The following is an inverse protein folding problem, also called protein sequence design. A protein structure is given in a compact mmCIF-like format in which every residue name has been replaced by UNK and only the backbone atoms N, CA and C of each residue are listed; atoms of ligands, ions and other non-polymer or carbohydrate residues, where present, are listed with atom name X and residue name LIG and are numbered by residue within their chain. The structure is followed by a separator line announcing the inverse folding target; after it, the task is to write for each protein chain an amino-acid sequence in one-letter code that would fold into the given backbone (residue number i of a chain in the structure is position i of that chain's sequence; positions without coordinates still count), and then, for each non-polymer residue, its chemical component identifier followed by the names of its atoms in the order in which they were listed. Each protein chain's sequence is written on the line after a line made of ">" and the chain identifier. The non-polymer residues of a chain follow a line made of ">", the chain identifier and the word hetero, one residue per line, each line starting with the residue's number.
data_IF_653300790052
#
_entry.id   IF_653300790052
#
_cell.length_a   1.000
_cell.length_b   1.000
_cell.length_c   1.000
_cell.angle_alpha   90.00
_cell.angle_beta   90.00
_cell.angle_gamma   90.00
#
_symmetry.space_group_name_H-M   'P 1'
#
loop_
_entity.id
_entity.type
_entity.pdbx_description
1 polymer ?
#
# COMPACT_ATOMS: atom_id res chain seq x y z
N UNK A 1 34.26 37.05 38.22
CA UNK A 1 34.82 38.32 37.80
C UNK A 1 33.21 38.30 36.46
N UNK A 2 32.99 39.60 36.69
CA UNK A 2 31.53 39.45 36.45
C UNK A 2 31.17 41.32 35.72
N UNK A 3 31.88 40.90 34.32
CA UNK A 3 31.94 42.88 33.71
C UNK A 3 30.83 42.98 32.34
N UNK A 4 30.00 43.16 32.30
CA UNK A 4 29.07 43.58 30.93
C UNK A 4 29.77 43.72 29.46
N UNK A 5 30.94 44.88 29.84
CA UNK A 5 31.94 45.18 28.38
C UNK A 5 32.75 44.09 28.22
N UNK A 6 33.15 42.77 28.53
CA UNK A 6 33.69 42.22 27.96
C UNK A 6 33.61 41.46 26.80
N UNK A 7 34.50 41.78 25.54
CA UNK A 7 34.49 41.86 24.01
C UNK A 7 34.74 40.44 23.82
N UNK A 8 35.69 40.01 24.36
CA UNK A 8 36.15 38.68 23.82
C UNK A 8 36.24 37.30 24.97
N UNK A 9 36.37 36.64 24.77
CA UNK A 9 36.52 35.60 26.06
C UNK A 9 37.70 34.42 24.90
N UNK A 10 38.87 34.28 26.03
CA UNK A 10 39.78 33.38 25.33
C UNK A 10 39.62 31.74 26.30
N UNK A 11 39.73 31.24 25.57
CA UNK A 11 39.86 29.84 26.13
C UNK A 11 41.18 29.05 25.72
N UNK A 12 41.51 28.98 27.13
CA UNK A 12 43.21 28.49 27.30
C UNK A 12 43.70 27.15 28.09
N UNK A 13 42.33 26.87 28.48
CA UNK A 13 42.15 25.63 29.83
C UNK A 13 41.42 24.62 29.57
N UNK A 14 41.36 23.41 29.61
CA UNK A 14 40.51 21.76 29.21
C UNK A 14 39.56 21.96 30.06
N UNK A 15 38.25 21.88 29.71
CA UNK A 15 37.14 21.11 30.65
C UNK A 15 36.47 20.03 30.12
N UNK A 16 36.05 19.31 30.76
CA UNK A 16 35.19 18.02 30.28
C UNK A 16 33.90 18.50 30.69
N UNK A 17 33.19 19.45 31.25
CA UNK A 17 31.68 20.00 32.01
C UNK A 17 31.54 21.20 30.90
N UNK A 18 30.40 20.75 30.48
CA UNK A 18 29.33 21.63 29.45
C UNK A 18 28.86 22.55 30.14
N UNK A 19 28.90 22.33 31.43
CA UNK A 19 28.40 23.34 32.81
C UNK A 19 29.65 24.30 32.64
N UNK A 20 30.71 24.35 32.91
CA UNK A 20 31.44 24.91 33.01
C UNK A 20 32.37 25.54 32.28
N UNK A 21 32.45 24.44 30.87
CA UNK A 21 32.05 25.85 29.07
C UNK A 21 31.63 26.96 29.09
N UNK A 22 30.04 26.73 29.14
CA UNK A 22 29.35 27.58 29.29
C UNK A 22 29.10 28.55 30.50
N UNK A 23 29.51 28.73 31.31
CA UNK A 23 29.79 29.58 32.69
C UNK A 23 30.96 30.15 32.43
N UNK A 24 32.07 30.24 31.38
CA UNK A 24 33.28 30.58 30.89
C UNK A 24 32.76 31.55 29.91
N UNK A 25 32.18 31.02 28.72
CA UNK A 25 31.33 31.82 27.73
C UNK A 25 30.78 32.70 27.96
N UNK A 26 29.75 32.53 28.93
CA UNK A 26 28.53 32.96 29.61
C UNK A 26 29.24 34.57 30.22
N UNK A 27 30.45 34.19 30.39
CA UNK A 27 31.62 35.79 31.16
C UNK A 27 31.28 36.85 29.87
N UNK A 28 31.64 36.64 28.64
CA UNK A 28 31.25 37.60 27.70
C UNK A 28 29.93 37.30 26.65
N UNK A 29 28.98 37.14 27.50
CA UNK A 29 27.28 37.44 27.12
C UNK A 29 26.44 38.34 27.58
N UNK A 30 27.27 39.02 28.39
CA UNK A 30 26.19 39.86 28.75
C UNK A 30 25.69 41.26 27.98
N UNK A 31 25.06 41.79 27.78
CA UNK A 31 24.62 42.87 27.13
C UNK A 31 24.99 43.93 27.45
N UNK A 32 25.76 44.79 27.03
CA UNK A 32 26.42 46.85 27.16
C UNK A 32 26.26 47.24 25.81
N UNK A 33 26.17 48.61 26.14
CA UNK A 33 25.01 49.37 24.91
C UNK A 33 26.00 50.03 24.03
N UNK A 34 27.41 49.79 23.60
CA UNK A 34 28.47 49.40 23.23
C UNK A 34 28.60 48.21 22.32
N UNK A 35 27.85 47.45 22.41
CA UNK A 35 28.71 45.68 22.35
C UNK A 35 27.67 45.04 21.72
N UNK A 36 28.40 45.32 19.98
CA UNK A 36 26.98 44.20 19.24
C UNK A 36 27.16 42.69 19.09
N UNK A 37 28.29 41.94 19.31
CA UNK A 37 29.20 40.69 19.57
C UNK A 37 30.06 40.98 20.76
N UNK A 38 30.55 39.00 20.36
CA UNK A 38 31.83 38.95 22.02
C UNK A 38 32.35 37.80 21.18
N UNK A 39 33.36 37.84 20.85
CA UNK A 39 34.51 37.23 20.40
C UNK A 39 34.86 35.93 21.24
N UNK A 40 34.55 34.43 21.08
CA UNK A 40 35.08 33.41 21.57
C UNK A 40 36.36 32.85 21.05
N UNK A 41 37.44 32.89 21.80
CA UNK A 41 38.87 32.46 20.85
C UNK A 41 39.21 31.25 21.99
N UNK A 42 39.05 29.97 20.89
CA UNK A 42 39.36 28.74 21.56
C UNK A 42 40.72 27.93 21.41
N UNK A 43 41.37 28.36 22.06
CA UNK A 43 42.81 27.96 22.07
C UNK A 43 42.54 26.11 21.83
N UNK A 44 41.74 25.80 23.19
CA UNK A 44 41.59 24.28 23.33
C UNK A 44 40.86 23.66 22.41
N UNK A 45 39.50 23.62 21.33
CA UNK A 45 39.21 23.04 20.80
C UNK A 45 37.67 22.53 21.74
N UNK A 46 37.44 23.25 22.68
CA UNK A 46 36.01 22.80 22.99
C UNK A 46 35.17 23.07 22.65
N UNK A 47 34.81 23.71 21.66
CA UNK A 47 33.51 23.91 20.44
C UNK A 47 33.58 22.68 19.91
N UNK A 48 35.15 21.87 19.67
CA UNK A 48 34.44 20.25 18.83
C UNK A 48 33.96 19.47 19.84
N UNK A 49 33.84 19.53 21.09
CA UNK A 49 33.66 18.50 22.32
C UNK A 49 32.09 18.97 22.05
N UNK A 50 31.60 20.27 22.89
CA UNK A 50 30.39 20.83 23.59
C UNK A 50 29.60 21.56 22.41
N UNK A 51 30.31 21.79 20.83
CA UNK A 51 29.51 22.48 20.05
C UNK A 51 29.37 24.27 20.42
N UNK A 52 29.09 25.03 19.57
CA UNK A 52 28.09 26.33 19.53
C UNK A 52 27.98 26.34 21.03
N UNK A 53 28.04 27.59 21.79
CA UNK A 53 27.58 27.91 22.89
C UNK A 53 25.90 27.82 22.81
N UNK A 54 25.43 28.51 21.68
CA UNK A 54 24.18 28.65 21.41
C UNK A 54 23.31 27.44 20.61
N UNK A 55 23.55 26.21 21.12
CA UNK A 55 23.25 25.26 20.31
C UNK A 55 22.30 24.81 21.56
N UNK A 56 21.29 24.25 21.48
CA UNK A 56 20.65 23.44 22.48
C UNK A 56 20.61 22.35 23.16
N UNK A 57 20.68 21.98 24.61
CA UNK A 57 21.62 21.34 25.08
C UNK A 57 20.49 20.65 25.44
N UNK A 58 19.68 19.30 25.55
CA UNK A 58 18.68 18.55 26.18
C UNK A 58 19.09 18.20 27.80
N UNK A 59 19.20 19.40 28.20
CA UNK A 59 19.32 19.73 29.40
C UNK A 59 19.03 18.62 30.90
N UNK A 60 17.55 18.27 29.94
CA UNK A 60 16.97 16.85 31.17
C UNK A 60 18.11 15.37 30.67
N UNK A 61 17.90 15.21 29.19
CA UNK A 61 19.39 14.49 29.54
C UNK A 61 20.45 14.20 29.91
N UNK A 62 21.23 15.07 30.02
CA UNK A 62 22.38 15.82 30.90
C UNK A 62 22.16 15.57 31.76
N UNK A 63 21.39 15.87 32.39
CA UNK A 63 20.95 15.58 34.59
C UNK A 63 20.94 14.49 34.80
N UNK A 64 19.93 14.01 33.67
CA UNK A 64 19.82 12.07 34.19
C UNK A 64 20.90 11.36 33.79
N UNK A 65 22.13 11.79 33.39
CA UNK A 65 22.98 10.86 32.65
C UNK A 65 22.89 10.48 31.71
N UNK A 66 21.61 10.64 30.59
CA UNK A 66 21.21 9.96 29.16
C UNK A 66 22.33 10.57 27.99
N UNK A 67 23.12 12.01 28.54
CA UNK A 67 24.12 11.84 27.49
C UNK A 67 25.35 12.56 28.47
N UNK A 68 26.34 11.99 27.93
CA UNK A 68 27.97 12.17 28.90
C UNK A 68 28.34 13.29 27.75
N UNK A 69 29.05 14.09 28.68
CA UNK A 69 29.60 15.34 28.16
C UNK A 69 31.12 15.01 27.20
N UNK A 70 30.99 14.02 26.85
CA UNK A 70 31.98 13.34 25.68
C UNK A 70 31.07 12.86 24.60
N UNK A 71 31.57 14.05 23.36
CA UNK A 71 30.99 13.66 21.74
C UNK A 71 31.98 12.70 21.65
N UNK A 72 32.96 12.15 22.22
CA UNK A 72 34.12 11.02 21.56
C UNK A 72 32.80 9.17 21.73
N UNK A 73 31.98 9.35 21.62
CA UNK A 73 31.62 8.05 21.60
C UNK A 73 30.30 7.65 21.14
N UNK A 74 30.31 8.99 19.62
CA UNK A 74 29.22 8.65 18.85
C UNK A 74 30.14 8.30 17.83
N UNK A 75 31.58 8.13 17.15
CA UNK A 75 32.48 7.76 16.33
C UNK A 75 32.75 6.34 16.86
N UNK A 76 32.55 5.30 17.89
CA UNK A 76 32.65 4.06 17.80
C UNK A 76 31.75 2.68 16.98
N UNK A 77 30.43 2.94 16.77
CA UNK A 77 29.26 2.80 16.57
C UNK A 77 29.33 2.67 15.22
N UNK A 78 29.73 3.62 14.22
CA UNK A 78 29.34 3.63 12.73
C UNK A 78 31.16 3.73 12.27
N UNK A 79 30.46 2.62 11.43
CA UNK A 79 32.14 2.19 10.86
C UNK A 79 33.34 3.29 10.19
N UNK A 80 34.32 3.60 10.66
CA UNK A 80 35.41 3.92 9.85
C UNK A 80 35.46 5.91 9.54
N UNK A 81 35.52 6.49 10.55
CA UNK A 81 36.25 8.13 10.36
C UNK A 81 37.13 8.06 11.24
N UNK A 82 38.64 8.08 10.95
CA UNK A 82 39.30 8.36 12.03
C UNK A 82 39.41 9.91 12.54
N UNK A 83 39.36 9.75 14.40
CA UNK A 83 39.61 10.65 15.07
C UNK A 83 41.29 11.05 15.17
N UNK A 84 41.46 12.47 14.72
CA UNK A 84 43.11 12.61 15.14
C UNK A 84 43.33 12.60 16.55
N UNK A 85 43.90 11.49 17.20
CA UNK A 85 44.05 11.74 18.51
C UNK A 85 44.92 12.76 18.93
N UNK A 86 44.69 13.54 20.12
CA UNK A 86 45.69 14.23 20.91
C UNK A 86 47.24 13.97 19.97
N UNK A 87 47.50 14.23 19.50
CA UNK A 87 49.12 14.26 18.17
C UNK A 87 49.49 15.28 18.80
N UNK A 88 50.12 15.49 19.83
CA UNK A 88 50.92 16.06 19.56
C UNK A 88 52.66 15.43 18.97
N UNK A 89 52.60 15.45 17.45
CA UNK A 89 53.31 15.29 16.79
C UNK A 89 53.93 16.68 16.08
N UNK A 90 54.87 16.84 16.86
CA UNK A 90 56.13 18.15 16.18
C UNK A 90 56.31 17.55 14.86
N UNK A 91 55.35 18.28 13.87
CA UNK A 91 55.83 18.12 12.49
C UNK A 91 55.06 19.75 11.88
N UNK A 92 56.67 20.83 12.07
CA UNK A 92 57.04 21.20 10.71
C UNK A 92 56.21 22.52 10.13
N UNK A 93 56.15 23.72 11.12
CA UNK A 93 56.59 25.07 10.42
C UNK A 93 55.61 25.14 9.01
N UNK A 94 53.64 25.43 9.89
CA UNK A 94 52.67 25.60 8.83
C UNK A 94 51.91 26.76 9.99
N UNK A 95 52.10 28.13 9.69
CA UNK A 95 51.03 28.99 10.96
C UNK A 95 50.11 28.59 11.10
N UNK A 96 50.21 28.71 12.42
CA UNK A 96 48.69 28.27 12.68
C UNK A 96 47.48 29.25 12.41
N UNK A 97 46.99 28.89 11.25
CA UNK A 97 45.74 29.83 10.73
C UNK A 97 44.73 29.35 11.44
N UNK A 98 44.27 30.33 11.96
CA UNK A 98 42.95 30.69 13.69
C UNK A 98 42.00 29.91 12.16
N UNK A 99 40.46 28.69 12.67
CA UNK A 99 39.93 28.41 12.14
C UNK A 99 38.65 29.26 12.61
N UNK A 100 37.36 30.10 11.51
CA UNK A 100 36.82 30.84 11.49
C UNK A 100 35.39 30.10 11.79
N UNK A 101 35.11 29.28 12.73
CA UNK A 101 34.22 28.20 13.28
C UNK A 101 32.61 28.88 12.90
N UNK A 102 32.49 30.01 13.21
CA UNK A 102 31.30 30.96 13.16
C UNK A 102 31.07 31.99 13.07
N UNK A 103 30.67 33.03 12.25
CA UNK A 103 30.47 34.72 12.63
C UNK A 103 28.58 34.75 12.91
N UNK A 104 28.78 36.41 13.44
CA UNK A 104 28.14 36.78 13.72
C UNK A 104 26.21 36.72 12.90
N UNK A 105 26.91 36.96 11.81
CA UNK A 105 25.85 36.80 10.73
C UNK A 105 25.39 35.83 10.64
N UNK A 106 25.98 34.78 10.33
CA UNK A 106 25.80 33.67 9.73
C UNK A 106 24.83 32.56 11.06
N UNK A 107 25.18 33.26 12.48
CA UNK A 107 24.37 32.34 13.52
C UNK A 107 23.17 32.89 13.96
N UNK A 108 23.24 34.20 13.64
CA UNK A 108 21.35 35.03 13.26
C UNK A 108 21.05 33.98 12.56
N UNK A 109 21.47 33.98 11.57
CA UNK A 109 20.71 33.21 10.39
C UNK A 109 20.44 31.63 11.01
N UNK A 110 20.87 30.85 11.41
CA UNK A 110 21.38 29.34 11.72
C UNK A 110 20.33 28.83 12.80
N UNK A 111 20.11 30.05 13.96
CA UNK A 111 18.90 30.35 15.38
C UNK A 111 17.60 30.06 14.74
N UNK A 112 17.59 31.06 13.34
CA UNK A 112 16.28 31.54 12.86
C UNK A 112 16.00 29.84 12.08
N UNK A 113 16.40 29.83 11.11
CA UNK A 113 16.32 27.93 10.44
C UNK A 113 15.73 26.69 10.86
N UNK A 114 16.51 26.99 12.10
CA UNK A 114 16.32 25.77 13.08
C UNK A 114 14.71 25.73 13.66
N UNK A 115 14.41 26.91 14.68
CA UNK A 115 13.26 26.58 14.86
C UNK A 115 12.45 25.60 14.09
N UNK A 116 12.13 25.92 13.62
CA UNK A 116 11.47 24.99 11.76
C UNK A 116 11.83 23.74 11.29
N UNK A 117 13.12 23.58 11.58
CA UNK A 117 13.54 22.21 11.34
C UNK A 117 13.67 20.96 12.13
N UNK A 118 13.82 21.47 14.24
CA UNK A 118 13.72 20.69 14.63
C UNK A 118 11.98 19.58 14.85
N UNK A 119 10.98 20.50 14.70
CA UNK A 119 9.92 19.75 15.06
C UNK A 119 9.16 19.03 14.11
N UNK A 120 10.45 19.17 12.72
CA UNK A 120 9.79 17.88 11.26
C UNK A 120 10.52 16.54 11.92
N UNK A 121 11.96 17.03 12.49
CA UNK A 121 12.62 15.53 12.97
C UNK A 121 12.17 14.79 13.42
N UNK A 122 11.77 15.28 14.87
CA UNK A 122 11.44 14.76 16.53
C UNK A 122 10.58 13.78 15.42
N UNK A 123 9.33 13.86 14.78
CA UNK A 123 8.08 13.33 14.67
C UNK A 123 8.82 12.30 13.85
N UNK A 124 10.03 12.30 13.05
CA UNK A 124 10.71 10.72 12.26
C UNK A 124 10.99 10.01 13.00
N UNK A 125 11.63 10.37 14.07
CA UNK A 125 12.17 9.21 15.09
C UNK A 125 11.76 8.17 15.33
N UNK A 126 12.50 7.38 15.23
CA UNK A 126 11.92 5.54 15.31
C UNK A 126 11.36 6.02 17.11
N UNK A 127 10.85 4.96 17.33
CA UNK A 127 9.84 4.71 18.78
C UNK A 127 11.79 4.07 19.38
N UNK A 128 11.75 4.43 20.96
CA UNK A 128 12.84 3.47 21.61
C UNK A 128 12.61 3.68 23.02
N UNK A 129 13.08 2.62 23.61
CA UNK A 129 12.69 2.49 25.34
C UNK A 129 14.03 2.66 25.82
N UNK A 130 13.58 3.48 26.86
CA UNK A 130 15.25 4.09 27.63
C UNK A 130 14.97 3.50 29.45
N UNK A 131 15.31 2.97 30.31
CA UNK A 131 15.76 2.89 31.15
C UNK A 131 15.80 3.76 32.37
N UNK A 132 15.20 4.23 33.65
CA UNK A 132 15.90 5.13 34.01
C UNK A 132 16.05 4.98 35.39
N UNK A 133 17.65 4.95 35.91
CA UNK A 133 18.27 4.48 37.00
C UNK A 133 17.24 4.54 38.32
N UNK A 134 16.84 6.09 38.67
CA UNK A 134 16.44 6.25 39.45
C UNK A 134 15.08 5.43 39.58
N UNK A 135 14.51 5.05 39.40
CA UNK A 135 13.39 4.43 39.60
C UNK A 135 13.37 2.93 39.19
N UNK A 136 14.46 2.60 38.45
CA UNK A 136 14.44 1.22 37.72
C UNK A 136 13.29 0.49 36.67
N UNK A 137 12.64 1.82 36.27
CA UNK A 137 11.16 1.26 35.20
C UNK A 137 12.11 1.92 33.95
N UNK A 138 11.16 1.54 32.87
CA UNK A 138 11.64 1.96 31.76
C UNK A 138 10.63 3.06 31.02
N UNK A 139 10.79 3.66 30.05
CA UNK A 139 9.97 4.91 29.56
C UNK A 139 10.15 4.69 28.20
N UNK A 140 9.02 5.39 27.38
CA UNK A 140 9.69 5.17 25.71
C UNK A 140 10.22 7.15 25.06
N UNK A 141 10.61 6.77 24.33
CA UNK A 141 11.25 8.51 23.74
C UNK A 141 11.05 8.06 22.41
N UNK A 142 11.24 9.59 21.57
CA UNK A 142 11.62 9.70 20.19
C UNK A 142 12.57 10.62 20.38
N UNK A 143 13.61 9.91 19.31
CA UNK A 143 14.65 10.99 19.70
C UNK A 143 15.21 11.31 20.89
N UNK A 144 15.37 12.55 21.60
CA UNK A 144 15.09 13.54 22.66
C UNK A 144 13.89 13.32 23.50
N UNK A 145 12.88 13.53 22.49
CA UNK A 145 11.21 13.49 23.44
C UNK A 145 11.06 12.30 24.11
N UNK A 146 10.89 12.71 25.10
CA UNK A 146 9.96 11.39 25.89
C UNK A 146 8.84 11.53 25.58
N UNK A 147 8.54 10.20 25.85
CA UNK A 147 6.82 10.06 24.84
C UNK A 147 6.04 9.82 25.85
N UNK A 148 6.98 8.80 26.96
CA UNK A 148 6.16 8.16 28.29
C UNK A 148 7.08 7.87 29.40
N UNK A 149 7.13 8.65 30.42
CA UNK A 149 7.96 8.76 31.47
C UNK A 149 7.97 7.43 32.08
N UNK A 150 9.16 7.08 32.75
CA UNK A 150 9.39 5.64 33.39
C UNK A 150 8.15 5.26 33.83
N UNK A 151 7.51 4.15 33.51
CA UNK A 151 6.17 3.49 34.19
C UNK A 151 6.25 2.22 34.39
N UNK A 152 6.88 1.45 33.10
CA UNK A 152 7.37 -0.45 33.18
C UNK A 152 7.90 -1.15 33.59
N UNK A 153 7.84 -2.04 33.81
CA UNK A 153 8.85 -2.80 34.89
C UNK A 153 9.83 -3.48 33.88
N UNK A 154 9.69 -3.76 32.94
CA UNK A 154 10.01 -3.84 31.49
C UNK A 154 9.71 -3.76 30.04
N UNK A 155 10.38 -3.88 29.09
CA UNK A 155 10.14 -3.87 27.63
C UNK A 155 10.63 -5.03 26.86
N UNK A 156 9.67 -5.56 26.63
CA UNK A 156 9.97 -7.18 26.16
C UNK A 156 9.93 -6.63 24.48
N UNK A 157 9.53 -5.72 23.41
CA UNK A 157 9.97 -5.52 22.20
C UNK A 157 8.95 -4.49 21.63
N UNK A 158 9.42 -3.68 20.50
CA UNK A 158 8.80 -2.47 20.17
C UNK A 158 9.16 -2.57 18.57
N UNK A 159 7.78 -2.52 18.05
CA UNK A 159 7.31 -2.79 16.24
C UNK A 159 6.51 -1.18 16.08
N UNK A 160 7.31 0.04 15.02
CA UNK A 160 6.46 0.99 15.01
C UNK A 160 6.17 1.57 16.01
N UNK A 161 4.58 1.87 16.08
CA UNK A 161 4.29 2.60 17.09
C UNK A 161 3.70 2.02 18.68
N UNK A 162 4.13 0.22 18.28
CA UNK A 162 3.26 -0.63 19.25
C UNK A 162 4.58 -1.26 20.06
N UNK A 163 4.55 -1.09 21.41
CA UNK A 163 5.32 -1.67 22.43
C UNK A 163 4.70 -2.87 23.37
N UNK A 164 5.56 -3.80 23.33
CA UNK A 164 5.29 -4.51 24.32
C UNK A 164 5.86 -4.55 25.41
N UNK A 165 4.97 -4.65 26.96
CA UNK A 165 5.59 -4.39 28.35
C UNK A 165 5.19 -5.23 29.11
N UNK A 166 5.92 -4.70 30.17
CA UNK A 166 5.13 -5.27 31.73
C UNK A 166 4.80 -3.91 32.62
N UNK A 167 3.33 -3.86 32.93
CA UNK A 167 2.74 -3.24 33.73
C UNK A 167 3.43 -3.19 34.90
N UNK A 168 3.22 -2.39 36.24
CA UNK A 168 3.74 -2.16 37.44
C UNK A 168 2.86 -3.08 38.13
N UNK A 169 1.74 -3.56 37.92
CA UNK A 169 0.95 -4.97 38.33
C UNK A 169 1.17 -5.89 38.12
N UNK A 170 2.54 -6.04 37.54
CA UNK A 170 3.02 -7.55 36.90
C UNK A 170 2.58 -7.82 35.38
N UNK A 171 1.32 -7.55 34.99
CA UNK A 171 0.40 -7.91 33.71
C UNK A 171 1.44 -7.43 33.08
N UNK A 172 1.37 -8.26 31.86
CA UNK A 172 1.98 -8.05 29.89
C UNK A 172 1.31 -7.32 29.42
N UNK A 173 1.32 -6.20 28.51
CA UNK A 173 0.31 -5.66 27.38
C UNK A 173 0.99 -5.40 26.77
N UNK A 174 0.17 -4.89 25.64
CA UNK A 174 0.59 -4.27 23.88
C UNK A 174 0.22 -2.38 24.31
N UNK A 175 1.01 -1.74 24.13
CA UNK A 175 0.30 -0.24 24.63
C UNK A 175 1.45 0.75 23.09
N UNK A 176 0.24 1.44 23.05
CA UNK A 176 0.99 2.46 21.79
C UNK A 176 2.20 3.30 22.15
N UNK A 177 2.66 4.36 21.27
CA UNK A 177 3.68 4.79 21.30
C UNK A 177 3.50 6.13 22.42
N UNK A 178 2.01 6.52 22.90
CA UNK A 178 2.03 7.58 23.75
C UNK A 178 1.56 6.54 25.45
N UNK A 179 1.72 5.60 25.40
CA UNK A 179 1.50 4.70 26.43
C UNK A 179 0.10 4.36 26.90
N UNK A 180 -1.03 4.47 26.28
CA UNK A 180 -2.31 3.70 26.16
C UNK A 180 -2.28 2.34 25.63
N UNK A 181 -3.26 1.66 26.75
CA UNK A 181 -3.25 0.50 26.74
C UNK A 181 -4.08 -0.02 25.27
N UNK A 182 -3.28 -0.97 24.54
CA UNK A 182 -4.19 -1.51 23.35
C UNK A 182 -4.75 -2.89 23.64
N UNK A 183 -3.81 -3.46 24.51
CA UNK A 183 -4.26 -5.02 24.95
C UNK A 183 -3.57 -5.36 26.17
N UNK A 184 -4.31 -5.91 26.83
CA UNK A 184 -3.71 -6.74 28.06
C UNK A 184 -4.26 -8.50 28.19
N UNK A 185 -2.81 -9.01 28.80
CA UNK A 185 -2.92 -10.62 28.22
C UNK A 185 -2.37 -11.32 29.25
N UNK A 186 -2.51 -9.97 30.39
CA UNK A 186 -2.10 -11.21 32.06
C UNK A 186 -0.90 -11.57 32.22
N UNK A 187 -0.36 -12.55 32.98
CA UNK A 187 0.42 -12.90 33.07
C UNK A 187 1.44 -13.60 32.22
N UNK A 188 2.81 -13.04 31.79
CA UNK A 188 3.24 -13.86 30.97
C UNK A 188 5.01 -13.66 30.48
N UNK A 189 5.63 -14.35 30.39
CA UNK A 189 7.24 -14.40 31.07
C UNK A 189 7.74 -13.43 29.78
N UNK A 190 7.24 -13.61 28.35
CA UNK A 190 8.01 -12.66 27.69
C UNK A 190 7.01 -12.43 26.24
N UNK A 191 7.04 -11.23 25.74
CA UNK A 191 6.38 -10.97 24.41
C UNK A 191 7.06 -10.79 22.95
N UNK A 192 6.78 -11.29 21.82
CA UNK A 192 7.96 -10.61 21.06
C UNK A 192 6.81 -10.02 19.36
N UNK A 193 7.08 -9.47 18.73
CA UNK A 193 6.65 -8.55 18.09
C UNK A 193 6.84 -9.81 16.32
N UNK A 194 5.47 -10.07 15.55
CA UNK A 194 5.95 -10.72 14.43
C UNK A 194 5.70 -9.65 13.30
N UNK A 195 6.03 -10.71 12.18
CA UNK A 195 5.33 -9.51 10.94
C UNK A 195 3.60 -10.02 10.97
N UNK A 196 3.19 -9.01 9.92
CA UNK A 196 1.75 -9.01 9.64
C UNK A 196 0.95 -8.89 10.94
N UNK A 197 0.79 -8.30 11.91
CA UNK A 197 -0.11 -7.82 12.52
C UNK A 197 -0.27 -9.34 13.67
N UNK A 198 1.25 -10.30 13.49
CA UNK A 198 0.87 -11.25 14.95
C UNK A 198 1.64 -10.98 15.91
N UNK A 199 1.52 -11.79 17.06
CA UNK A 199 2.39 -11.49 18.65
C UNK A 199 2.73 -12.87 18.74
N UNK A 200 3.55 -12.90 19.21
CA UNK A 200 4.14 -14.26 19.98
C UNK A 200 4.16 -14.37 21.47
N UNK A 201 3.77 -15.10 22.14
CA UNK A 201 3.19 -14.69 23.75
C UNK A 201 4.01 -15.74 24.32
N UNK A 202 5.20 -16.23 25.21
CA UNK A 202 5.77 -17.03 25.81
C UNK A 202 5.12 -17.12 27.33
N UNK A 203 4.51 -17.68 27.93
CA UNK A 203 3.78 -18.00 29.34
C UNK A 203 4.73 -18.08 30.16
N UNK A 204 4.56 -18.46 31.12
CA UNK A 204 5.27 -18.33 32.41
C UNK A 204 5.96 -20.06 32.29
N UNK A 205 5.29 -20.74 31.82
CA UNK A 205 5.78 -22.22 31.99
C UNK A 205 6.96 -22.47 30.32
N UNK A 206 7.27 -21.39 29.52
CA UNK A 206 7.81 -21.19 28.42
C UNK A 206 7.14 -22.59 27.00
N UNK A 207 6.12 -22.20 27.49
CA UNK A 207 5.16 -22.12 26.06
C UNK A 207 4.80 -21.42 25.26
N UNK A 208 4.67 -21.24 23.75
CA UNK A 208 4.59 -20.33 23.06
C UNK A 208 3.29 -20.39 22.21
N UNK A 209 2.72 -19.37 22.50
CA UNK A 209 1.43 -19.36 21.37
C UNK A 209 1.60 -17.94 20.85
N UNK A 210 0.72 -17.66 19.79
CA UNK A 210 0.55 -16.85 18.74
C UNK A 210 -0.82 -16.46 18.76
N UNK A 211 -0.77 -14.90 19.07
CA UNK A 211 -2.30 -13.98 18.88
C UNK A 211 -2.13 -13.61 17.42
N UNK A 212 -3.47 -13.68 17.24
CA UNK A 212 -3.53 -12.30 15.93
C UNK A 212 -3.98 -10.91 16.21
N UNK A 213 -3.24 -9.60 16.37
CA UNK A 213 -3.59 -8.38 16.68
C UNK A 213 -4.65 -7.82 16.09
N UNK A 214 -5.23 -8.17 14.89
CA UNK A 214 -6.33 -8.14 14.12
C UNK A 214 -7.86 -8.11 15.17
N UNK A 215 -7.99 -9.70 15.82
CA UNK A 215 -9.10 -10.20 16.23
C UNK A 215 -8.88 -10.88 17.53
N UNK A 216 -7.51 -10.69 18.32
CA UNK A 216 -7.25 -10.97 19.42
C UNK A 216 -7.64 -12.52 19.71
N UNK A 217 -7.44 -13.43 18.76
CA UNK A 217 -7.57 -14.63 18.98
C UNK A 217 -6.07 -15.20 18.83
N UNK A 218 -5.93 -16.53 20.10
CA UNK A 218 -4.78 -17.15 20.35
C UNK A 218 -4.15 -18.49 19.22
N UNK A 219 -3.52 -18.83 18.63
CA UNK A 219 -3.58 -20.34 18.43
C UNK A 219 -2.01 -20.48 18.51
N UNK A 220 -1.98 -22.29 19.00
CA UNK A 220 -0.76 -22.84 19.46
C UNK A 220 0.20 -22.75 18.29
N UNK A 221 -0.20 -22.84 16.96
CA UNK A 221 0.96 -23.27 15.79
C UNK A 221 0.90 -21.65 15.52
N UNK A 222 2.24 -21.31 14.99
CA UNK A 222 2.59 -20.19 14.37
C UNK A 222 1.69 -19.85 13.08
N UNK A 223 0.79 -19.54 12.90
CA UNK A 223 -0.07 -18.81 11.83
C UNK A 223 0.91 -18.07 10.44
N UNK A 224 0.36 -18.38 9.10
CA UNK A 224 1.05 -17.89 8.14
C UNK A 224 -0.09 -17.01 7.48
N UNK A 225 0.38 -15.47 7.53
CA UNK A 225 -0.71 -14.78 6.49
C UNK A 225 -0.82 -14.92 5.11
N UNK A 226 -2.08 -15.32 4.39
CA UNK A 226 -2.57 -15.21 3.26
C UNK A 226 -2.76 -13.81 2.90
N UNK A 227 -2.73 -12.85 2.17
CA UNK A 227 -3.63 -11.58 1.46
C UNK A 227 -3.89 -12.23 -0.10
N UNK A 228 -4.94 -11.97 0.18
CA UNK A 228 -5.78 -11.84 -1.77
C UNK A 228 -6.67 -10.44 -1.54
N UNK A 229 -5.70 -9.82 -2.57
CA UNK A 229 -6.86 -8.58 -3.25
C UNK A 229 -6.20 -7.60 -1.50
N UNK A 230 -7.85 -7.64 -1.28
CA UNK A 230 -7.86 -6.50 0.36
C UNK A 230 -8.38 -7.37 1.15
N UNK A 231 -8.30 -8.47 1.55
CA UNK A 231 -8.31 -9.49 2.54
C UNK A 231 -7.38 -10.24 2.61
N UNK A 232 -7.64 -10.69 3.80
CA UNK A 232 -6.16 -11.75 4.65
C UNK A 232 -6.62 -12.70 5.51
N UNK A 233 -6.17 -14.22 5.57
CA UNK A 233 -6.41 -15.20 6.15
C UNK A 233 -5.17 -15.93 6.53
N UNK A 234 -5.58 -16.17 8.03
CA UNK A 234 -4.52 -16.86 8.41
C UNK A 234 -4.42 -18.51 8.60
N UNK A 235 -3.19 -19.26 8.11
CA UNK A 235 -3.05 -20.64 7.73
C UNK A 235 -2.98 -21.04 9.01
N UNK A 236 -3.23 -21.67 9.98
CA UNK A 236 -2.61 -22.53 11.07
C UNK A 236 -3.00 -23.97 10.62
N UNK A 237 -1.72 -25.20 11.02
CA UNK A 237 -1.74 -26.41 10.41
C UNK A 237 -2.35 -26.38 8.94
N UNK A 238 -3.74 -27.01 8.89
CA UNK A 238 -4.27 -27.08 7.87
C UNK A 238 -5.31 -26.38 7.53
N UNK A 239 -5.63 -25.59 8.37
CA UNK A 239 -7.14 -25.07 8.41
C UNK A 239 -7.05 -23.65 8.39
N UNK A 240 -7.26 -22.77 7.36
CA UNK A 240 -7.67 -21.33 7.40
C UNK A 240 -8.79 -20.62 8.19
N UNK A 241 -8.53 -19.71 9.07
CA UNK A 241 -9.06 -18.62 9.89
C UNK A 241 -9.55 -17.50 8.99
N UNK A 242 -10.57 -17.04 9.44
CA UNK A 242 -11.11 -15.39 9.03
C UNK A 242 -10.24 -14.41 9.92
N UNK A 243 -9.46 -13.26 9.54
CA UNK A 243 -9.83 -12.04 10.27
C UNK A 243 -10.84 -11.03 10.53
N UNK A 244 -12.00 -12.06 10.58
CA UNK A 244 -13.19 -11.10 10.97
C UNK A 244 -13.30 -11.30 12.31
N UNK A 245 -14.25 -10.00 12.52
CA UNK A 245 -14.88 -10.34 14.45
C UNK A 245 -15.42 -11.57 14.43
N UNK A 246 -16.15 -12.15 13.45
CA UNK A 246 -17.00 -13.26 14.14
C UNK A 246 -15.92 -14.44 13.52
N UNK A 247 -15.63 -15.55 14.72
CA UNK A 247 -14.58 -16.34 13.84
C UNK A 247 -15.38 -17.45 12.93
N UNK A 248 -14.41 -17.52 11.92
CA UNK A 248 -14.46 -18.60 10.82
C UNK A 248 -13.43 -19.39 11.42
N UNK A 249 -13.36 -20.97 10.99
CA UNK A 249 -12.04 -21.69 10.50
C UNK A 249 -12.54 -22.60 8.81
N UNK A 250 -12.06 -22.97 8.35
CA UNK A 250 -12.29 -23.81 7.16
C UNK A 250 -12.35 -25.09 7.69
N UNK A 251 -12.52 -26.02 6.31
CA UNK A 251 -12.35 -27.21 6.48
C UNK A 251 -11.05 -27.83 6.74
N UNK A 252 -10.52 -28.96 7.33
CA UNK A 252 -8.94 -29.29 6.91
C UNK A 252 -8.23 -29.83 5.64
N UNK A 253 -7.34 -29.25 5.34
CA UNK A 253 -6.82 -29.80 4.16
C UNK A 253 -7.07 -29.19 2.89
N UNK A 254 -7.86 -27.97 3.44
CA UNK A 254 -7.93 -27.11 2.00
C UNK A 254 -6.67 -26.22 1.45
N UNK A 255 -6.46 -26.61 0.32
CA UNK A 255 -5.31 -26.11 -0.51
C UNK A 255 -5.66 -25.01 -0.87
N UNK A 256 -4.46 -23.38 -0.86
CA UNK A 256 -4.33 -22.33 -0.91
C UNK A 256 -4.81 -22.04 -2.61
N UNK A 257 -4.49 -22.69 -3.58
CA UNK A 257 -4.83 -22.71 -4.54
C UNK A 257 -6.19 -22.70 -5.01
N UNK A 258 -7.05 -23.54 -4.17
CA UNK A 258 -7.91 -23.38 -4.19
C UNK A 258 -8.96 -21.94 -4.14
N UNK A 259 -8.54 -21.48 -3.41
CA UNK A 259 -9.09 -20.00 -2.67
C UNK A 259 -8.66 -18.88 -3.90
N UNK A 260 -10.00 -18.23 -4.44
CA UNK A 260 -9.87 -17.76 -5.41
C UNK A 260 -10.64 -16.21 -5.12
N UNK A 261 -9.74 -14.59 -5.50
CA UNK A 261 -9.82 -13.73 -5.42
C UNK A 261 -10.80 -13.23 -6.59
N UNK A 262 -12.06 -12.65 -6.87
CA UNK A 262 -13.02 -11.96 -7.41
C UNK A 262 -12.75 -10.46 -7.37
N UNK A 263 -12.05 -10.18 -7.06
CA UNK A 263 -11.92 -8.39 -7.08
C UNK A 263 -12.71 -7.77 -5.69
N UNK A 264 -13.61 -8.15 -5.54
CA UNK A 264 -14.00 -7.25 -3.88
C UNK A 264 -14.82 -8.50 -3.47
N UNK A 265 -15.05 -9.76 -3.38
CA UNK A 265 -15.14 -11.17 -2.52
C UNK A 265 -14.13 -12.06 -2.72
N UNK A 266 -13.51 -12.84 -1.93
CA UNK A 266 -12.64 -14.13 -1.43
C UNK A 266 -13.55 -15.50 -1.16
N UNK A 267 -13.61 -16.35 -2.95
CA UNK A 267 -14.01 -17.56 -2.40
C UNK A 267 -13.39 -18.52 -1.82
N UNK A 268 -13.90 -19.24 -0.63
CA UNK A 268 -13.47 -20.32 0.14
C UNK A 268 -13.69 -21.55 -0.11
N UNK A 269 -13.46 -22.74 -0.81
CA UNK A 269 -14.18 -23.86 -1.06
C UNK A 269 -14.70 -24.37 -0.07
N UNK A 270 -15.26 -24.22 0.73
CA UNK A 270 -15.97 -24.83 1.95
C UNK A 270 -17.23 -25.03 1.68
N UNK A 271 -17.69 -25.96 1.64
CA UNK A 271 -19.13 -26.41 1.23
C UNK A 271 -19.65 -27.11 2.77
N UNK A 272 -19.61 -26.51 3.91
CA UNK A 272 -20.45 -27.00 4.78
C UNK A 272 -21.45 -25.88 5.31
N UNK A 273 -22.27 -25.50 4.44
CA UNK A 273 -23.12 -24.72 4.43
C UNK A 273 -24.14 -24.95 5.00
N UNK A 274 -24.88 -23.64 5.63
CA UNK A 274 -25.97 -24.45 6.49
C UNK A 274 -27.07 -25.02 5.59
N UNK A 275 -28.01 -25.90 6.36
CA UNK A 275 -28.96 -26.33 5.81
C UNK A 275 -30.31 -25.19 5.33
N UNK A 276 -30.09 -24.00 6.18
CA UNK A 276 -31.21 -22.84 5.86
C UNK A 276 -31.16 -22.20 4.82
N UNK A 277 -29.20 -22.28 4.27
CA UNK A 277 -28.98 -21.70 3.41
C UNK A 277 -30.26 -22.24 1.79
N UNK A 278 -31.04 -20.86 1.75
CA UNK A 278 -31.90 -21.01 0.26
C UNK A 278 -30.95 -20.62 -0.71
N UNK A 279 -31.09 -21.19 -2.05
CA UNK A 279 -30.03 -20.79 -2.71
C UNK A 279 -30.73 -19.60 -4.00
N UNK A 280 -29.95 -19.09 -4.97
CA UNK A 280 -30.65 -18.29 -5.79
C UNK A 280 -30.82 -19.24 -6.85
N UNK A 281 -30.18 -19.63 -7.64
CA UNK A 281 -31.04 -20.93 -8.42
C UNK A 281 -30.52 -22.59 -7.97
N UNK A 282 -31.83 -23.13 -7.80
CA UNK A 282 -32.10 -24.50 -7.52
C UNK A 282 -32.41 -25.33 -8.23
N UNK A 283 -32.13 -25.36 -9.94
CA UNK A 283 -32.01 -25.88 -10.72
C UNK A 283 -30.51 -26.23 -11.25
N UNK A 284 -29.50 -25.35 -10.87
CA UNK A 284 -28.27 -25.07 -11.24
C UNK A 284 -27.32 -25.57 -10.46
N UNK A 285 -27.26 -26.54 -9.10
CA UNK A 285 -26.39 -26.33 -7.96
C UNK A 285 -25.67 -27.29 -8.47
N UNK A 286 -24.67 -27.25 -9.45
CA UNK A 286 -23.56 -27.99 -9.19
C UNK A 286 -22.98 -28.03 -7.77
N UNK A 287 -22.10 -29.08 -7.24
CA UNK A 287 -21.52 -29.02 -6.28
C UNK A 287 -20.57 -27.46 -5.57
N UNK A 288 -20.65 -27.19 -6.38
CA UNK A 288 -19.54 -25.68 -6.41
C UNK A 288 -19.98 -24.29 -6.42
N UNK A 289 -21.07 -24.43 -6.23
CA UNK A 289 -22.18 -22.96 -6.48
C UNK A 289 -22.58 -22.52 -5.39
N UNK A 290 -22.20 -23.19 -4.03
CA UNK A 290 -22.40 -22.76 -2.55
C UNK A 290 -21.11 -22.80 -1.78
N UNK A 291 -20.51 -21.74 -1.35
CA UNK A 291 -19.50 -21.84 -0.42
C UNK A 291 -18.66 -20.52 0.26
N UNK A 292 -18.30 -20.94 1.02
CA UNK A 292 -17.66 -19.72 1.96
C UNK A 292 -17.60 -18.40 0.96
N UNK A 293 -17.66 -17.23 2.03
CA UNK A 293 -16.84 -16.30 1.46
C UNK A 293 -16.01 -14.96 2.47
N UNK A 294 -15.53 -14.41 2.04
CA UNK A 294 -14.90 -13.14 2.58
C UNK A 294 -15.70 -12.16 1.62
N UNK A 295 -16.39 -10.56 2.30
CA UNK A 295 -16.13 -9.71 1.38
C UNK A 295 -15.23 -8.52 1.58
N UNK A 296 -14.57 -7.95 0.39
CA UNK A 296 -13.50 -6.80 0.70
C UNK A 296 -13.88 -6.17 1.40
N UNK A 297 -13.22 -5.51 2.40
CA UNK A 297 -13.49 -4.05 2.94
C UNK A 297 -15.08 -4.29 4.46
N UNK A 298 -15.24 -5.86 4.31
CA UNK A 298 -16.13 -6.34 5.49
C UNK A 298 -14.95 -7.02 6.22
N UNK A 299 -15.09 -6.98 7.74
CA UNK A 299 -15.01 -6.90 8.51
C UNK A 299 -15.18 -7.76 9.59
N UNK A 300 -16.95 -8.16 9.89
CA UNK A 300 -17.95 -8.57 10.41
C UNK A 300 -17.34 -9.76 10.53
N UNK A 301 -17.68 -10.71 9.58
CA UNK A 301 -18.07 -12.17 9.49
C UNK A 301 -17.90 -12.61 7.61
N UNK A 302 -17.42 -14.47 7.94
CA UNK A 302 -17.38 -15.19 7.10
C UNK A 302 -19.03 -15.66 6.53
N UNK A 303 -19.73 -15.09 5.22
CA UNK A 303 -20.95 -15.36 4.54
C UNK A 303 -20.77 -16.53 3.80
N UNK A 304 -22.06 -17.12 3.55
CA UNK A 304 -22.31 -18.16 2.26
C UNK A 304 -22.69 -17.64 1.36
N UNK A 305 -22.25 -17.95 0.10
CA UNK A 305 -22.86 -17.29 -1.09
C UNK A 305 -23.42 -18.26 -1.63
N UNK A 306 -24.92 -17.94 -1.88
CA UNK A 306 -25.65 -18.34 -2.19
C UNK A 306 -26.91 -18.65 -4.04
N UNK A 307 -25.58 -17.99 -4.13
CA UNK A 307 -25.18 -17.27 -5.88
C UNK A 307 -25.20 -16.54 -6.42
N UNK A 308 -24.60 -16.60 -8.10
CA UNK A 308 -24.16 -15.09 -8.45
C UNK A 308 -25.50 -15.28 -9.76
N UNK A 309 -25.19 -13.92 -9.34
CA UNK A 309 -26.59 -13.09 -10.74
C UNK A 309 -25.79 -12.93 -12.13
N UNK A 310 -26.61 -12.19 -13.00
CA UNK A 310 -26.23 -11.93 -14.29
C UNK A 310 -24.97 -11.12 -14.78
N UNK A 311 -25.47 -10.09 -13.86
CA UNK A 311 -24.37 -8.82 -13.68
C UNK A 311 -23.48 -8.82 -13.17
N UNK A 312 -22.55 -10.10 -12.71
CA UNK A 312 -21.73 -11.11 -11.94
C UNK A 312 -21.92 -10.48 -10.60
N UNK A 313 -23.12 -9.85 -9.94
CA UNK A 313 -23.16 -9.31 -8.30
C UNK A 313 -23.73 -11.00 -7.42
N UNK A 314 -23.40 -11.09 -6.28
CA UNK A 314 -23.31 -12.44 -5.74
C UNK A 314 -24.59 -12.17 -4.74
N UNK A 315 -25.42 -13.01 -4.40
CA UNK A 315 -26.25 -13.14 -3.04
C UNK A 315 -25.50 -13.83 -1.74
N UNK A 316 -25.58 -13.72 -0.53
CA UNK A 316 -24.69 -14.00 0.59
C UNK A 316 -25.60 -14.05 1.48
N UNK A 317 -25.52 -14.79 2.26
CA UNK A 317 -26.05 -15.46 3.54
C UNK A 317 -24.68 -14.84 4.75
N UNK A 318 -25.42 -14.55 5.97
CA UNK A 318 -24.86 -14.32 7.37
C UNK A 318 -25.07 -15.37 8.24
N UNK A 319 -24.51 -15.73 9.40
CA UNK A 319 -24.59 -16.73 9.97
C UNK A 319 -26.20 -16.92 11.12
N UNK A 320 -26.71 -15.66 10.74
CA UNK A 320 -27.96 -15.53 11.61
C UNK A 320 -29.31 -15.87 10.45
N UNK A 321 -29.21 -16.14 9.30
CA UNK A 321 -29.51 -16.66 7.86
C UNK A 321 -30.52 -15.40 7.48
N UNK A 322 -29.43 -13.94 7.48
CA UNK A 322 -29.92 -12.80 6.75
C UNK A 322 -28.97 -12.97 5.54
N UNK A 323 -29.87 -12.58 4.33
CA UNK A 323 -29.17 -12.57 3.06
C UNK A 323 -28.94 -10.98 2.43
N UNK A 324 -28.29 -10.99 1.98
CA UNK A 324 -27.69 -9.93 1.70
C UNK A 324 -26.97 -9.85 -0.30
N UNK A 325 -26.95 -8.84 -0.72
CA UNK A 325 -26.94 -8.77 -2.23
C UNK A 325 -25.33 -7.91 -2.42
N UNK A 326 -24.70 -8.11 -2.71
CA UNK A 326 -23.45 -7.56 -2.99
C UNK A 326 -22.91 -6.99 -4.23
N UNK A 327 -22.86 -6.31 -4.20
CA UNK A 327 -22.11 -5.32 -6.20
C UNK A 327 -20.67 -5.06 -6.06
N UNK A 328 -19.73 -4.74 -6.86
CA UNK A 328 -18.58 -4.03 -6.89
C UNK A 328 -18.76 -3.23 -6.40
N UNK A 329 -18.04 -2.43 -5.92
CA UNK A 329 -17.83 -0.90 -5.64
C UNK A 329 -19.10 -0.87 -4.22
N UNK A 330 -20.07 -1.63 -3.92
CA UNK A 330 -21.19 -0.75 -2.87
C UNK A 330 -20.88 -1.62 -1.99
N UNK A 331 -21.61 -1.22 -0.92
CA UNK A 331 -21.63 -1.66 0.52
C UNK A 331 -22.64 -3.08 0.04
N UNK A 332 -22.63 -4.09 1.32
CA UNK A 332 -23.42 -5.08 0.86
C UNK A 332 -25.25 -4.68 1.07
N UNK A 333 -25.92 -4.99 0.87
CA UNK A 333 -27.68 -4.39 0.73
C UNK A 333 -28.05 -5.95 1.70
N UNK A 334 -29.28 -5.03 2.21
CA UNK A 334 -29.94 -6.80 3.24
C UNK A 334 -31.26 -6.83 2.17
N UNK A 335 -31.42 -7.80 1.97
CA UNK A 335 -32.46 -8.38 0.97
C UNK A 335 -33.77 -9.42 1.51
N UNK A 336 -33.31 -10.19 2.45
CA UNK A 336 -34.58 -10.63 2.98
C UNK A 336 -33.63 -11.57 4.58
N UNK A 337 -34.65 -12.71 5.18
CA UNK A 337 -33.90 -13.34 6.27
C UNK A 337 -34.98 -14.43 6.03
N UNK A 338 -34.67 -15.69 6.51
CA UNK A 338 -34.80 -17.11 6.81
C UNK A 338 -36.18 -16.77 7.69
N UNK A 339 -36.19 -15.80 8.71
CA UNK A 339 -37.46 -15.43 9.01
C UNK A 339 -38.16 -14.09 9.35
N UNK A 340 -38.65 -14.05 8.17
CA UNK A 340 -39.10 -13.06 7.66
C UNK A 340 -40.06 -12.06 9.04
N UNK A 341 -40.35 -11.14 9.19
CA UNK A 341 -41.34 -10.54 10.17
C UNK A 341 -42.45 -9.92 9.15
N UNK A 342 -43.87 -9.88 9.84
CA UNK A 342 -44.79 -9.40 9.09
C UNK A 342 -44.49 -8.05 8.40
N UNK A 343 -44.84 -7.77 6.97
CA UNK A 343 -44.47 -7.07 6.22
C UNK A 343 -42.80 -6.90 5.07
N UNK A 344 -41.97 -8.08 6.12
CA UNK A 344 -40.70 -8.02 4.76
C UNK A 344 -41.23 -9.16 4.32
N UNK A 345 -40.27 -8.83 2.97
CA UNK A 345 -40.13 -9.47 1.77
C UNK A 345 -39.86 -10.75 1.85
N UNK A 346 -39.79 -11.76 1.53
CA UNK A 346 -39.56 -13.42 1.60
C UNK A 346 -38.58 -13.60 0.49
N UNK A 347 -37.44 -14.35 0.65
CA UNK A 347 -36.35 -14.36 -0.10
C UNK A 347 -37.34 -15.03 -1.97
N UNK A 348 -37.46 -15.74 -2.06
CA UNK A 348 -37.91 -16.13 -3.34
C UNK A 348 -38.58 -14.58 -3.79
N UNK A 349 -39.26 -13.81 -3.48
CA UNK A 349 -39.74 -12.56 -3.94
C UNK A 349 -38.52 -11.73 -4.03
N UNK A 350 -37.60 -11.46 -3.32
CA UNK A 350 -36.60 -10.49 -3.39
C UNK A 350 -35.78 -10.95 -4.03
N UNK A 351 -35.20 -12.01 -4.18
CA UNK A 351 -34.66 -12.62 -5.37
C UNK A 351 -35.19 -12.65 -6.85
N UNK A 352 -36.09 -12.75 -7.42
CA UNK A 352 -36.93 -12.74 -8.52
C UNK A 352 -36.91 -11.26 -9.20
N UNK A 353 -36.60 -10.48 -8.21
CA UNK A 353 -37.11 -8.93 -8.59
C UNK A 353 -35.05 -8.25 -8.41
N UNK A 354 -34.54 -8.73 -7.79
CA UNK A 354 -32.70 -9.31 -7.87
C UNK A 354 -32.49 -9.69 -9.50
N UNK A 355 -32.97 -10.87 -9.85
CA UNK A 355 -32.42 -10.95 -11.14
C UNK A 355 -32.96 -10.32 -12.29
N UNK A 356 -34.41 -9.72 -12.29
CA UNK A 356 -34.83 -9.10 -13.14
C UNK A 356 -33.79 -7.52 -13.31
N UNK A 357 -33.45 -6.84 -12.27
CA UNK A 357 -32.79 -5.77 -12.23
C UNK A 357 -31.28 -6.49 -12.30
N UNK A 358 -30.57 -7.10 -12.23
CA UNK A 358 -28.83 -7.70 -12.23
C UNK A 358 -29.35 -7.83 -13.99
N UNK A 359 -30.51 -8.67 -14.70
CA UNK A 359 -30.92 -9.01 -15.97
C UNK A 359 -30.29 -7.80 -16.67
N UNK A 360 -31.35 -6.80 -16.31
CA UNK A 360 -31.38 -5.62 -17.18
C UNK A 360 -29.98 -4.70 -17.33
N UNK A 361 -29.49 -4.79 -15.74
CA UNK A 361 -27.89 -4.29 -16.25
C UNK A 361 -26.87 -4.48 -16.58
N UNK A 362 -26.92 -6.40 -16.95
CA UNK A 362 -25.93 -7.36 -17.69
C UNK A 362 -26.42 -6.65 -19.10
N UNK A 363 -27.26 -6.57 -19.75
CA UNK A 363 -27.65 -6.43 -20.81
C UNK A 363 -27.57 -4.55 -21.27
N UNK A 364 -27.57 -4.27 -20.48
CA UNK A 364 -27.30 -2.87 -20.22
C UNK A 364 -25.39 -2.47 -21.02
N UNK A 365 -25.10 -3.16 -20.01
CA UNK A 365 -23.28 -3.10 -20.10
C UNK A 365 -23.04 -4.10 -21.22
N UNK A 366 -23.78 -4.96 -21.99
CA UNK A 366 -23.21 -5.73 -23.17
C UNK A 366 -23.19 -5.33 -24.43
N UNK A 367 -24.91 -3.96 -24.36
CA UNK A 367 -25.19 -3.41 -25.41
C UNK A 367 -23.82 -2.08 -25.17
N UNK A 368 -23.58 -1.36 -24.11
CA UNK A 368 -22.74 -0.95 -23.46
C UNK A 368 -21.12 -0.96 -24.32
N UNK A 369 -20.54 -2.71 -24.01
CA UNK A 369 -19.59 -2.90 -24.08
C UNK A 369 -19.41 -2.70 -25.59
N UNK A 370 -20.59 -3.84 -26.40
CA UNK A 370 -20.31 -3.90 -27.80
C UNK A 370 -20.16 -1.95 -29.12
N UNK A 371 -21.34 -1.34 -28.21
CA UNK A 371 -20.80 0.14 -28.59
C UNK A 371 -19.71 0.78 -28.87
N UNK A 372 -18.52 0.35 -27.44
CA UNK A 372 -17.46 0.67 -27.24
C UNK A 372 -16.27 0.31 -27.88
N UNK A 373 -16.33 -1.20 -28.80
CA UNK A 373 -15.87 -2.31 -29.33
C UNK A 373 -15.87 -1.37 -30.96
N UNK A 374 -17.16 -1.24 -30.81
CA UNK A 374 -17.71 -0.52 -32.57
C UNK A 374 -17.43 0.87 -32.83
N UNK A 375 -17.12 1.57 -31.60
CA UNK A 375 -16.44 2.79 -31.62
C UNK A 375 -15.00 2.58 -31.90
N UNK A 376 -14.47 1.77 -31.14
CA UNK A 376 -12.79 1.63 -31.00
C UNK A 376 -12.46 0.85 -32.66
N UNK A 377 -13.56 0.15 -32.71
CA UNK A 377 -12.81 -0.43 -34.33
C UNK A 377 -13.54 0.75 -35.38
N UNK A 378 -14.21 1.52 -35.62
CA UNK A 378 -14.65 2.62 -36.36
C UNK A 378 -13.43 3.59 -36.39
N UNK A 379 -12.72 3.87 -34.89
CA UNK A 379 -11.11 4.87 -34.93
C UNK A 379 -10.18 4.00 -35.45
N UNK A 380 -10.05 3.14 -35.52
CA UNK A 380 -8.82 2.14 -36.14
C UNK A 380 -8.77 2.10 -37.59
N UNK A 381 -10.07 2.08 -38.12
CA UNK A 381 -10.72 2.00 -39.49
C UNK A 381 -10.10 3.63 -39.98
N UNK A 382 -10.49 4.73 -39.23
CA UNK A 382 -10.00 5.77 -39.70
C UNK A 382 -8.58 6.21 -39.60
N UNK A 383 -7.94 5.67 -38.33
CA UNK A 383 -6.23 5.73 -38.21
C UNK A 383 -5.57 4.63 -39.58
N UNK A 384 -6.18 3.72 -40.58
CA UNK A 384 -5.66 3.32 -41.56
C UNK A 384 -6.39 3.78 -42.83
N UNK A 385 -7.26 4.65 -42.56
CA UNK A 385 -8.02 4.91 -44.02
C UNK A 385 -6.97 5.31 -45.71
N UNK A 386 -6.02 5.15 -45.21
CA UNK A 386 -4.83 5.72 -46.33
C UNK A 386 -3.81 4.74 -46.58
N UNK A 387 -4.68 3.27 -46.18
CA UNK A 387 -3.74 1.92 -46.57
C UNK A 387 -3.89 1.90 -48.00
N UNK A 388 -3.04 1.21 -48.60
CA UNK A 388 -3.11 0.79 -49.84
C UNK A 388 -2.58 -0.76 -50.24
N UNK A 389 -3.22 -1.34 -51.72
CA UNK A 389 -2.68 -2.22 -52.17
C UNK A 389 -1.44 -2.74 -52.48
N UNK A 390 -0.57 -4.04 -51.35
CA UNK A 390 0.44 -3.93 -51.68
C UNK A 390 0.86 -5.60 -52.60
N UNK A 391 1.73 -6.29 -53.02
CA UNK A 391 1.77 -7.03 -53.87
C UNK A 391 2.96 -7.85 -53.28
N UNK A 392 3.15 -9.03 -52.23
CA UNK A 392 4.39 -10.14 -52.24
C UNK A 392 4.21 -11.16 -52.99
N UNK A 393 5.05 -11.57 -53.86
CA UNK A 393 4.67 -12.62 -54.73
C UNK A 393 3.82 -12.86 -55.64
N UNK A 394 3.35 -13.72 -55.19
CA UNK A 394 1.27 -13.75 -56.04
C UNK A 394 0.25 -13.17 -55.81
N UNK A 395 0.37 -12.60 -54.21
CA UNK A 395 -0.26 -12.68 -53.68
C UNK A 395 -0.58 -11.18 -53.24
N UNK A 396 -1.48 -11.04 -52.65
CA UNK A 396 -1.67 -9.11 -52.43
C UNK A 396 -2.69 -8.76 -50.90
N UNK A 397 -1.79 -8.05 -50.60
CA UNK A 397 -2.31 -7.33 -48.66
C UNK A 397 -2.61 -5.90 -48.93
N UNK A 398 -2.34 -5.22 -47.66
CA UNK A 398 -3.02 -3.82 -47.26
C UNK A 398 -2.35 -3.84 -46.50
N UNK A 399 -1.02 -2.71 -46.81
CA UNK A 399 0.21 -1.77 -45.94
C UNK A 399 -0.44 -0.35 -45.75
N UNK A 400 -0.05 0.20 -44.82
CA UNK A 400 -0.05 1.44 -44.02
C UNK A 400 1.61 2.07 -43.87
N UNK A 401 2.19 2.84 -44.82
CA UNK A 401 3.85 3.01 -45.30
C UNK A 401 4.09 1.41 -44.85
N UNK A 402 5.34 1.30 -44.00
CA UNK A 402 5.86 0.33 -43.90
C UNK A 402 5.07 -0.66 -42.88
N UNK A 403 3.77 -0.53 -42.39
CA UNK A 403 3.03 -1.36 -41.23
C UNK A 403 1.92 -1.99 -42.05
N UNK A 404 2.75 -3.76 -41.91
CA UNK A 404 0.98 -4.21 -42.38
C UNK A 404 0.21 -4.58 -42.43
N UNK A 405 -1.41 -3.79 -42.79
CA UNK A 405 -2.26 -3.95 -42.04
C UNK A 405 -2.86 -5.75 -42.13
N UNK A 406 -3.03 -5.71 -43.48
CA UNK A 406 -3.79 -7.32 -44.29
C UNK A 406 -2.52 -8.02 -44.63
N UNK A 407 -2.09 -9.21 -44.18
CA UNK A 407 -0.91 -10.19 -45.23
C UNK A 407 -1.44 -10.27 -46.23
N UNK A 408 -0.52 -11.00 -46.77
CA UNK A 408 -0.63 -10.93 -48.44
C UNK A 408 -1.35 -12.40 -48.86
N UNK A 409 -2.48 -12.38 -49.40
CA UNK A 409 -3.17 -13.62 -49.09
C UNK A 409 -4.27 -14.04 -50.06
N UNK A 410 -4.62 -12.50 -50.34
CA UNK A 410 -5.79 -13.00 -51.87
C UNK A 410 -5.09 -12.69 -53.43
N UNK A 411 -5.99 -13.30 -54.23
CA UNK A 411 -5.47 -12.78 -55.55
C UNK A 411 -5.37 -11.56 -55.97
N UNK A 412 -6.13 -10.48 -55.74
CA UNK A 412 -6.10 -9.76 -56.14
C UNK A 412 -7.00 -8.09 -55.12
N UNK A 413 -6.35 -6.97 -55.24
CA UNK A 413 -7.14 -6.19 -54.32
C UNK A 413 -7.20 -4.83 -54.33
N UNK A 414 -8.72 -4.42 -54.98
CA UNK A 414 -8.62 -3.03 -55.54
C UNK A 414 -8.44 -1.59 -54.49
N UNK A 415 -7.87 -0.68 -54.97
CA UNK A 415 -7.48 0.76 -54.27
C UNK A 415 -8.92 0.68 -53.71
N UNK A 416 -9.03 1.16 -52.01
CA UNK A 416 -10.27 1.22 -51.38
C UNK A 416 -10.68 2.54 -51.49
N UNK A 417 -12.20 2.29 -51.43
CA UNK A 417 -13.04 3.62 -51.58
C UNK A 417 -13.51 3.10 -50.44
N UNK A 418 -13.12 4.70 -49.55
CA UNK A 418 -13.63 5.22 -48.08
C UNK A 418 -13.16 4.23 -46.91
N UNK A 419 -13.59 3.45 -46.29
CA UNK A 419 -12.97 2.46 -45.61
C UNK A 419 -13.05 1.07 -45.76
N UNK A 420 -13.71 0.98 -47.55
CA UNK A 420 -13.74 -0.49 -47.70
C UNK A 420 -12.86 -0.94 -48.97
N UNK A 421 -12.70 -1.96 -49.38
CA UNK A 421 -11.74 -2.53 -50.70
C UNK A 421 -12.14 -3.59 -51.06
N UNK A 422 -12.78 -4.22 -52.46
CA UNK A 422 -12.87 -5.22 -53.71
C UNK A 422 -11.72 -5.76 -52.83
N UNK A 423 -11.77 -7.27 -53.23
CA UNK A 423 -10.64 -8.25 -53.20
C UNK A 423 -11.75 -9.21 -54.11
N UNK A 424 -10.30 -10.40 -54.69
CA UNK A 424 -10.76 -11.46 -55.49
C UNK A 424 -10.06 -12.67 -54.71
N UNK A 425 -10.67 -13.53 -54.37
CA UNK A 425 -10.13 -14.44 -53.74
C UNK A 425 -9.19 -15.35 -54.68
N UNK A 426 -10.31 -16.20 -55.49
CA UNK A 426 -9.90 -16.64 -56.25
C UNK A 426 -10.44 -16.54 -57.43
N UNK A 427 -9.90 -16.64 -59.19
CA UNK A 427 -10.48 -15.86 -60.39
C UNK A 427 -11.92 -15.86 -60.26
N UNK A 428 -12.54 -14.46 -60.96
CA UNK A 428 -14.03 -14.34 -60.97
C UNK A 428 -14.55 -14.45 -59.51
N UNK A 429 -13.63 -14.66 -58.46
CA UNK A 429 -14.59 -14.89 -56.83
C UNK A 429 -13.81 -13.44 -56.12
N UNK A 430 -15.10 -12.61 -56.26
CA UNK A 430 -14.71 -11.09 -55.69
C UNK A 430 -15.54 -10.56 -54.66
N UNK A 431 -15.11 -10.32 -53.33
CA UNK A 431 -15.66 -10.07 -52.16
C UNK A 431 -15.49 -8.68 -51.79
N UNK A 432 -15.57 -8.11 -50.73
CA UNK A 432 -15.57 -6.98 -49.82
C UNK A 432 -15.32 -6.67 -48.52
N UNK A 433 -14.30 -6.46 -47.87
CA UNK A 433 -13.06 -6.09 -46.71
C UNK A 433 -13.28 -5.12 -46.84
N UNK A 434 -13.48 -4.68 -45.35
CA UNK A 434 -12.69 -3.42 -44.43
C UNK A 434 -11.37 -3.38 -44.39
N UNK A 435 -10.87 -1.88 -44.47
CA UNK A 435 -9.28 -1.97 -43.99
C UNK A 435 -8.89 -2.93 -43.06
N UNK A 436 -9.92 -3.05 -42.05
CA UNK A 436 -9.26 -3.86 -41.13
C UNK A 436 -9.03 -5.79 -41.42
N UNK A 437 -9.11 -5.57 -42.56
CA UNK A 437 -9.49 -6.99 -42.54
C UNK A 437 -10.60 -7.55 -42.76
N UNK A 438 -11.45 -7.20 -42.30
CA UNK A 438 -12.99 -8.28 -41.63
C UNK A 438 -13.33 -8.03 -42.82
N UNK A 439 -13.96 -9.50 -43.73
CA UNK A 439 -14.99 -9.39 -44.90
C UNK A 439 -16.57 -9.03 -44.24
N UNK A 440 -16.36 -8.14 -44.87
CA UNK A 440 -18.03 -7.68 -45.02
C UNK A 440 -18.96 -8.23 -45.95
N UNK A 441 -18.61 -9.10 -47.12
CA UNK A 441 -19.45 -9.46 -48.13
C UNK A 441 -18.45 -10.85 -48.91
N UNK A 442 -18.82 -12.09 -48.79
CA UNK A 442 -17.89 -13.19 -48.89
C UNK A 442 -17.85 -12.86 -50.60
N UNK A 443 -16.50 -13.63 -50.94
CA UNK A 443 -16.39 -13.87 -52.37
C UNK A 443 -16.98 -14.72 -53.04
N UNK A 444 -17.78 -14.58 -53.69
CA UNK A 444 -19.19 -14.88 -54.58
C UNK A 444 -19.36 -14.03 -55.92
N UNK A 445 -18.86 -13.51 -55.76
CA UNK A 445 -19.63 -12.27 -57.24
C UNK A 445 -18.59 -12.59 -58.51
N UNK A 446 -19.02 -12.15 -59.68
CA UNK A 446 -18.30 -11.88 -60.94
C UNK A 446 -17.22 -10.49 -61.08
N UNK A 447 -18.01 -9.90 -60.17
CA UNK A 447 -17.51 -8.11 -60.21
C UNK A 447 -18.07 -7.41 -59.13
N UNK A 448 -17.04 -6.68 -58.30
CA UNK A 448 -17.84 -5.56 -57.21
C UNK A 448 -17.35 -4.22 -57.42
N UNK A 449 -18.48 -3.38 -57.24
CA UNK A 449 -18.06 -2.23 -57.59
C UNK A 449 -18.32 -1.38 -56.04
N UNK A 450 -17.55 -0.37 -55.76
CA UNK A 450 -17.81 0.12 -54.36
C UNK A 450 -18.21 1.84 -54.80
N UNK A 451 -19.30 2.62 -54.27
CA UNK A 451 -19.36 3.75 -54.19
C UNK A 451 -18.84 4.76 -53.22
N UNK A 452 -18.85 5.77 -53.06
CA UNK A 452 -18.00 6.66 -52.19
C UNK A 452 -19.05 6.46 -51.07
N UNK A 453 -20.14 6.55 -51.23
CA UNK A 453 -21.61 6.94 -50.33
C UNK A 453 -21.73 5.31 -49.58
N UNK A 454 -21.18 4.16 -49.69
CA UNK A 454 -20.80 2.74 -48.94
C UNK A 454 -21.81 2.13 -49.67
N UNK A 455 -22.49 2.49 -51.02
CA UNK A 455 -23.20 1.52 -51.74
C UNK A 455 -22.06 0.71 -52.69
N UNK A 456 -22.60 -0.71 -52.30
CA UNK A 456 -22.03 -1.93 -53.85
C UNK A 456 -22.78 -2.61 -54.35
N UNK A 457 -22.40 -2.92 -55.52
CA UNK A 457 -23.05 -3.42 -56.87
C UNK A 457 -22.46 -4.80 -57.02
N UNK A 458 -23.17 -5.71 -56.86
CA UNK A 458 -22.24 -7.06 -56.69
C UNK A 458 -23.13 -7.87 -57.53
N UNK A 459 -21.76 -7.96 -58.79
CA UNK A 459 -22.49 -8.94 -60.57
C UNK A 459 -22.20 -10.36 -59.60
N UNK A 460 -23.87 -11.09 -60.01
CA UNK A 460 -23.58 -12.37 -59.72
C UNK A 460 -23.03 -12.92 -61.24
N UNK A 461 -23.88 -13.01 -62.02
CA UNK A 461 -23.76 -12.77 -63.35
C UNK A 461 -23.82 -11.45 -64.67
N UNK A 462 -23.08 -12.09 -65.69
CA UNK A 462 -23.31 -10.56 -66.20
C UNK A 462 -24.87 -9.91 -66.80
N UNK A 463 -25.25 -9.36 -66.43
CA UNK A 463 -26.75 -8.67 -66.46
C UNK A 463 -27.25 -8.45 -65.25
N UNK A 464 -27.22 -9.76 -64.25
CA UNK A 464 -27.72 -9.85 -62.67
C UNK A 464 -27.07 -8.92 -61.26
N UNK A 465 -27.06 -7.74 -61.30
CA UNK A 465 -26.50 -7.39 -60.21
C UNK A 465 -27.43 -7.32 -58.43
N UNK A 466 -26.74 -7.26 -57.63
CA UNK A 466 -27.33 -6.90 -56.54
C UNK A 466 -26.86 -6.17 -55.41
N UNK A 467 -27.45 -5.27 -55.22
CA UNK A 467 -26.90 -3.71 -54.60
C UNK A 467 -26.86 -4.06 -52.90
N UNK A 468 -26.27 -3.66 -52.40
CA UNK A 468 -25.95 -3.78 -50.54
C UNK A 468 -25.40 -2.46 -50.10
N UNK A 469 -25.81 -1.58 -48.72
CA UNK A 469 -25.19 -0.86 -48.62
C UNK A 469 -24.72 -1.62 -47.20
N UNK A 470 -23.58 -1.29 -47.21
CA UNK A 470 -22.60 -1.59 -45.48
C UNK A 470 -22.73 -0.64 -45.03
#
# INVERSE_FOLDING_TARGET
>A
FDCPDVEFVQLARPTLSLAKYLQQVGRGLRRSANKESCMLIDNVGLYRIFGLPARNHDWAAMFEGRMIGNALSRARTEGGLYLPALSLTDSGGQEEVWEIVMTHDRLLEAIRNREEAEEGKESQAALKSYPDRRSSLWGLKRGNKITVSPRYLQVFDIQGNRVAVRLKDGQAGVVSASGEPEMILGYCRRLKFLKEELLAVTDTAGTVSYMDMKTGRTYREKPVVFSYGGVELLRVGETFHSRTKKAYASMNGLHKDSICFYEYYLKIPDYRVPKSCKLVDSVWSTVFDVFACLLAGDDEEVYWCCGRLADRSIVVMDGAGRYYHVEKGKRKRYIATNLPRPGEQDFDTAVKKLKEEAGQRAEETDRQKRRNEEAKRRKRLEEIRDALPYRMGMKWGLKLGERIIVPPKYRKILPPVGVYCAFEESACRWGVMALDGKVMVEACYQKVDIENNGTVHLTIIPGKVKTVKL
#
